data_IF_781098875769
#
_entry.id   IF_781098875769
#
_cell.length_a   1.000
_cell.length_b   1.000
_cell.length_c   1.000
_cell.angle_alpha   90.00
_cell.angle_beta   90.00
_cell.angle_gamma   90.00
#
_symmetry.space_group_name_H-M   'P 1'
#
loop_
_entity.id
_entity.type
_entity.pdbx_description
1 polymer ?
#
# COMPACT_ATOMS: atom_id res chain seq x y z
N UNK A 1 -22.73 -9.28 -35.27
CA UNK A 1 -21.41 -8.69 -34.05
C UNK A 1 -22.34 -7.43 -32.89
N UNK A 2 -22.95 -6.49 -33.20
CA UNK A 2 -23.35 -5.90 -32.54
C UNK A 2 -23.84 -6.17 -31.05
N UNK A 3 -24.93 -7.06 -31.18
CA UNK A 3 -25.37 -8.19 -29.55
C UNK A 3 -24.39 -8.72 -29.19
N UNK A 4 -23.14 -9.17 -29.48
CA UNK A 4 -21.92 -9.62 -28.70
C UNK A 4 -21.25 -8.47 -27.87
N UNK A 5 -20.66 -7.62 -28.75
CA UNK A 5 -20.18 -5.86 -28.44
C UNK A 5 -21.32 -5.46 -27.32
N UNK A 6 -22.05 -5.73 -27.41
CA UNK A 6 -22.84 -4.87 -26.12
C UNK A 6 -23.17 -5.95 -25.21
N UNK A 7 -22.96 -7.31 -25.23
CA UNK A 7 -22.94 -8.35 -23.75
C UNK A 7 -21.66 -8.11 -23.37
N UNK A 8 -20.46 -8.00 -23.80
CA UNK A 8 -19.06 -7.87 -23.60
C UNK A 8 -19.06 -6.64 -22.60
N UNK A 9 -19.43 -5.48 -23.41
CA UNK A 9 -20.03 -4.28 -22.33
C UNK A 9 -21.13 -4.41 -21.47
N UNK A 10 -21.79 -4.79 -20.67
CA UNK A 10 -22.55 -4.66 -19.75
C UNK A 10 -21.67 -5.90 -19.39
N UNK A 11 -20.88 -7.49 -19.44
CA UNK A 11 -20.02 -7.84 -18.57
C UNK A 11 -19.16 -6.93 -18.22
N UNK A 12 -18.44 -6.12 -18.83
CA UNK A 12 -17.54 -5.23 -18.22
C UNK A 12 -18.32 -3.87 -17.50
N UNK A 13 -18.89 -3.70 -17.58
CA UNK A 13 -19.89 -2.43 -16.87
C UNK A 13 -20.39 -3.72 -15.47
N UNK A 14 -20.75 -4.36 -14.93
CA UNK A 14 -20.79 -5.42 -14.28
C UNK A 14 -19.48 -5.53 -13.30
N UNK A 15 -18.43 -5.94 -13.78
CA UNK A 15 -17.22 -5.97 -13.08
C UNK A 15 -16.21 -4.22 -12.46
N UNK A 16 -17.09 -3.29 -13.43
CA UNK A 16 -16.61 -1.96 -12.69
C UNK A 16 -16.99 -2.01 -11.35
N UNK A 17 -18.97 -1.90 -11.41
CA UNK A 17 -19.69 -2.04 -10.42
C UNK A 17 -19.16 -3.06 -9.16
N UNK A 18 -18.87 -4.00 -9.49
CA UNK A 18 -18.29 -5.02 -8.58
C UNK A 18 -17.06 -4.45 -7.75
N UNK A 19 -16.25 -3.99 -8.90
CA UNK A 19 -14.88 -3.16 -8.31
C UNK A 19 -15.18 -1.93 -7.48
N UNK A 20 -15.89 -1.06 -7.92
CA UNK A 20 -16.51 0.58 -7.07
C UNK A 20 -16.67 -0.56 -5.67
N UNK A 21 -17.74 -1.40 -5.73
CA UNK A 21 -18.09 -1.92 -4.20
C UNK A 21 -17.00 -2.37 -3.52
N UNK A 22 -16.27 -3.28 -3.94
CA UNK A 22 -14.51 -3.68 -3.38
C UNK A 22 -13.88 -2.65 -3.42
N UNK A 23 -13.47 -1.55 -3.42
CA UNK A 23 -13.12 -0.31 -3.33
C UNK A 23 -13.18 0.36 -2.10
N UNK A 24 -14.92 0.32 -1.94
CA UNK A 24 -15.45 1.04 -0.67
C UNK A 24 -15.39 -0.35 0.38
N UNK A 25 -15.54 -1.43 0.49
CA UNK A 25 -14.88 -2.54 1.14
C UNK A 25 -13.85 -2.97 1.94
N UNK A 26 -12.74 -2.17 0.96
CA UNK A 26 -11.06 -1.92 1.19
C UNK A 26 -11.52 -0.87 1.83
N UNK A 27 -11.61 0.29 1.53
CA UNK A 27 -12.11 2.03 2.13
C UNK A 27 -12.21 1.66 3.37
N UNK A 28 -13.19 0.88 4.22
CA UNK A 28 -14.09 0.81 5.31
C UNK A 28 -12.40 -0.22 5.64
N UNK A 29 -12.29 -1.50 5.52
CA UNK A 29 -11.09 -2.08 6.54
C UNK A 29 -9.96 -1.02 6.29
N UNK A 30 -8.99 -0.76 5.34
CA UNK A 30 -8.63 0.40 6.00
C UNK A 30 -8.54 1.25 6.49
N UNK A 31 -9.63 1.82 6.91
CA UNK A 31 -10.09 2.73 7.56
C UNK A 31 -9.53 2.20 9.41
N UNK A 32 -10.59 1.41 9.60
CA UNK A 32 -10.36 0.69 10.71
C UNK A 32 -8.35 -0.16 10.87
N UNK A 33 -8.15 -0.57 10.30
CA UNK A 33 -6.99 -1.09 10.42
C UNK A 33 -5.83 -0.06 10.65
N UNK A 34 -5.88 0.93 10.19
CA UNK A 34 -5.08 2.56 10.03
C UNK A 34 -5.35 3.05 11.71
N UNK A 35 -6.38 2.74 12.07
CA UNK A 35 -6.48 3.40 13.20
C UNK A 35 -6.32 2.62 14.68
N UNK A 36 -6.11 1.45 14.82
CA UNK A 36 -5.75 0.42 15.59
C UNK A 36 -3.99 0.46 15.13
N UNK A 37 -3.86 0.34 13.96
CA UNK A 37 -2.23 0.40 13.73
C UNK A 37 -1.76 1.76 14.13
N UNK A 38 -2.14 2.81 13.72
CA UNK A 38 -1.42 4.04 14.59
C UNK A 38 -1.27 3.95 16.05
N UNK A 39 -2.50 3.42 16.54
CA UNK A 39 -2.19 3.11 17.76
C UNK A 39 -1.12 2.22 18.68
N UNK A 40 -1.27 0.69 17.84
CA UNK A 40 -0.24 0.01 18.42
C UNK A 40 1.29 0.68 17.60
N UNK A 41 1.71 1.45 16.83
CA UNK A 41 3.05 1.93 16.26
C UNK A 41 3.40 2.83 17.75
N UNK A 42 2.31 3.59 17.86
CA UNK A 42 2.56 4.49 19.43
C UNK A 42 2.95 3.92 20.76
N UNK A 43 2.12 2.85 20.72
CA UNK A 43 2.38 1.83 21.95
C UNK A 43 4.27 1.07 21.63
N UNK A 44 4.20 0.79 20.70
CA UNK A 44 5.44 -0.18 20.46
C UNK A 44 6.79 0.69 20.16
N UNK A 45 6.04 1.95 19.77
CA UNK A 45 8.03 3.08 19.80
C UNK A 45 7.98 3.55 20.98
N UNK A 46 6.76 3.39 22.34
CA UNK A 46 7.30 3.45 23.34
C UNK A 46 8.20 2.40 24.03
N UNK A 47 7.54 1.59 23.71
CA UNK A 47 8.23 -0.01 24.40
C UNK A 47 9.70 0.06 23.92
N UNK A 48 9.83 0.17 22.13
CA UNK A 48 11.36 -0.16 21.99
C UNK A 48 12.19 1.28 22.94
N UNK A 49 12.25 2.04 22.34
CA UNK A 49 12.37 3.58 23.01
C UNK A 49 13.01 3.45 24.80
N UNK A 50 11.65 3.06 25.06
CA UNK A 50 12.28 2.34 26.97
C UNK A 50 12.92 1.15 27.06
N UNK A 51 13.12 0.13 25.73
CA UNK A 51 14.77 -0.89 25.72
C UNK A 51 15.78 -0.13 25.47
N UNK A 52 15.81 0.07 24.64
CA UNK A 52 17.11 1.12 24.39
C UNK A 52 17.51 1.87 25.40
N UNK A 53 16.67 2.92 25.69
CA UNK A 53 17.09 3.52 26.95
C UNK A 53 17.57 2.79 28.28
N UNK A 54 17.10 1.64 28.49
CA UNK A 54 17.20 0.98 29.89
C UNK A 54 18.12 -0.38 29.56
N UNK A 55 18.15 -1.03 28.57
CA UNK A 55 19.03 -2.49 28.68
C UNK A 55 19.63 -2.21 27.53
N UNK A 56 19.67 -1.13 26.61
CA UNK A 56 21.25 -1.17 25.21
C UNK A 56 21.52 0.23 26.17
N UNK A 57 21.93 1.49 26.29
CA UNK A 57 22.19 1.98 27.33
C UNK A 57 22.12 3.18 28.17
N UNK A 58 21.42 2.28 29.31
CA UNK A 58 21.48 2.68 30.76
C UNK A 58 22.37 3.96 31.37
N UNK A 59 23.37 3.77 30.92
CA UNK A 59 24.77 4.44 31.32
C UNK A 59 24.73 5.88 30.58
N UNK A 60 24.16 6.20 29.16
CA UNK A 60 23.63 7.23 28.67
C UNK A 60 22.53 7.71 28.90
N UNK A 61 21.70 6.86 29.13
CA UNK A 61 20.28 7.52 29.68
C UNK A 61 20.77 7.76 31.12
N UNK A 62 21.09 7.87 32.04
CA UNK A 62 21.44 8.28 33.27
C UNK A 62 22.82 9.06 33.41
N UNK A 63 23.21 9.66 32.40
CA UNK A 63 23.83 10.58 32.12
C UNK A 63 23.24 11.56 31.94
N UNK A 64 22.29 11.79 31.48
CA UNK A 64 21.16 12.81 31.01
C UNK A 64 20.52 13.47 32.50
N UNK A 65 20.67 14.93 32.16
CA UNK A 65 19.68 15.48 33.43
C UNK A 65 18.20 15.19 33.19
N UNK A 66 17.40 15.29 34.52
CA UNK A 66 15.97 15.42 34.73
C UNK A 66 15.25 15.74 33.42
N UNK A 67 15.36 17.21 33.08
CA UNK A 67 14.93 18.20 31.92
C UNK A 67 15.29 17.33 30.62
N UNK A 68 16.90 16.77 30.37
CA UNK A 68 16.75 16.22 29.07
C UNK A 68 15.78 14.73 29.13
N UNK A 69 16.15 13.99 29.77
CA UNK A 69 15.25 12.44 29.94
C UNK A 69 13.62 13.18 29.43
N UNK A 70 12.91 13.67 30.34
CA UNK A 70 11.74 14.55 30.18
C UNK A 70 11.51 15.14 28.47
N UNK A 71 12.83 15.83 27.81
CA UNK A 71 12.24 16.06 26.61
C UNK A 71 12.25 15.25 25.89
N UNK A 72 13.06 14.36 26.03
CA UNK A 72 13.26 13.07 25.22
C UNK A 72 11.89 12.35 25.12
N UNK A 73 11.62 12.07 26.54
CA UNK A 73 10.23 11.17 26.20
C UNK A 73 9.27 11.87 26.03
N UNK A 74 9.00 13.12 26.11
CA UNK A 74 8.11 14.01 25.22
C UNK A 74 8.35 14.21 24.08
N UNK A 75 9.19 14.18 23.33
CA UNK A 75 9.13 14.44 21.69
C UNK A 75 8.77 13.07 21.01
N UNK A 76 9.36 11.59 21.63
CA UNK A 76 9.01 10.80 21.76
C UNK A 76 7.51 10.21 21.44
N UNK A 77 6.84 10.96 22.41
CA UNK A 77 5.58 10.48 22.56
C UNK A 77 4.97 12.08 21.42
N UNK A 78 5.37 12.49 20.86
CA UNK A 78 5.25 13.25 19.98
C UNK A 78 5.12 12.95 18.61
N UNK A 79 6.11 12.46 18.31
CA UNK A 79 6.61 11.83 17.22
C UNK A 79 6.10 10.64 17.05
N UNK A 80 5.13 9.85 17.86
CA UNK A 80 4.22 8.60 17.58
C UNK A 80 2.58 8.98 17.46
N UNK A 81 2.28 10.30 18.17
CA UNK A 81 1.04 11.17 17.52
C UNK A 81 1.11 11.35 16.20
N UNK A 82 2.04 12.20 15.82
CA UNK A 82 2.44 12.43 14.38
C UNK A 82 2.47 11.52 13.19
N UNK A 83 2.80 10.26 13.72
CA UNK A 83 3.12 9.12 12.54
C UNK A 83 1.60 8.67 12.74
N UNK A 84 0.57 8.48 14.37
CA UNK A 84 -0.59 7.75 13.82
C UNK A 84 -1.27 9.17 13.16
N UNK A 85 -1.34 10.16 13.32
CA UNK A 85 -1.99 11.02 12.52
C UNK A 85 -1.58 11.35 10.77
N UNK A 86 -0.26 10.75 11.00
CA UNK A 86 0.28 10.84 9.18
C UNK A 86 -0.44 9.24 8.12
N UNK A 87 -0.61 8.30 9.35
CA UNK A 87 -1.23 7.02 8.77
C UNK A 87 -2.15 6.89 7.77
N UNK A 88 -3.46 7.61 9.09
CA UNK A 88 -4.83 7.85 8.69
C UNK A 88 -4.43 9.75 7.55
N UNK A 89 -3.95 10.22 7.31
CA UNK A 89 -4.04 11.05 6.72
C UNK A 89 -3.49 10.62 4.93
N UNK A 90 -2.45 9.69 5.17
CA UNK A 90 -2.60 8.60 3.16
C UNK A 90 -3.79 8.29 3.19
N UNK A 91 -4.87 7.66 3.62
CA UNK A 91 -6.07 7.35 3.19
C UNK A 91 -6.95 8.88 3.05
N UNK A 92 -7.23 9.96 3.83
CA UNK A 92 -7.55 10.83 3.25
C UNK A 92 -7.44 11.74 2.25
N UNK A 93 -6.06 11.79 1.88
CA UNK A 93 -5.30 12.44 0.83
C UNK A 93 -5.62 12.07 -0.33
N UNK A 94 -5.25 10.46 -0.11
CA UNK A 94 -5.57 9.52 -1.81
C UNK A 94 -7.22 10.37 -1.92
N UNK A 95 -8.51 9.77 -0.77
CA UNK A 95 -9.84 10.27 -1.64
C UNK A 95 -9.66 11.80 -1.79
N UNK A 96 -9.23 12.76 -1.67
CA UNK A 96 -8.97 13.71 -1.47
C UNK A 96 -8.36 14.27 -3.51
N UNK A 97 -7.26 13.55 -4.00
CA UNK A 97 -7.01 13.60 -5.36
C UNK A 97 -8.14 13.54 -5.92
N UNK A 98 -8.86 12.18 -5.63
CA UNK A 98 -10.01 11.45 -7.14
C UNK A 98 -11.24 12.62 -6.82
N UNK A 99 -10.99 13.97 -5.87
CA UNK A 99 -12.16 14.89 -5.62
C UNK A 99 -11.81 15.65 -6.56
N UNK A 100 -10.25 16.24 -6.46
CA UNK A 100 -9.76 17.51 -7.10
C UNK A 100 -9.63 17.34 -9.02
N UNK A 101 -8.98 15.90 -9.08
CA UNK A 101 -8.84 15.82 -10.93
C UNK A 101 -10.45 15.14 -11.85
N UNK A 102 -11.83 15.48 -11.02
CA UNK A 102 -12.71 15.32 -10.88
C UNK A 102 -13.52 16.73 -11.40
N UNK A 103 -12.87 17.94 -11.02
CA UNK A 103 -13.16 19.30 -10.94
C UNK A 103 -12.07 19.77 -12.46
N UNK A 104 -11.07 19.57 -12.72
CA UNK A 104 -10.00 20.30 -13.95
C UNK A 104 -10.89 19.79 -15.30
N UNK A 105 -11.59 18.19 -15.12
CA UNK A 105 -12.21 17.86 -15.91
C UNK A 105 -13.15 18.03 -16.83
N UNK A 106 -14.12 19.01 -16.10
CA UNK A 106 -15.24 19.83 -16.51
C UNK A 106 -14.82 21.07 -17.25
N UNK A 107 -13.87 21.13 -18.00
CA UNK A 107 -13.18 22.61 -18.60
C UNK A 107 -13.82 22.22 -20.25
N UNK A 108 -15.07 22.41 -20.55
CA UNK A 108 -15.31 22.65 -22.01
C UNK A 108 -14.87 23.31 -22.97
N UNK A 109 -14.17 22.48 -24.05
CA UNK A 109 -13.87 22.98 -25.23
C UNK A 109 -13.82 21.82 -26.60
N UNK A 110 -14.36 22.20 -27.56
CA UNK A 110 -14.93 20.74 -27.88
C UNK A 110 -14.08 20.18 -29.36
N UNK A 111 -13.30 19.35 -29.48
CA UNK A 111 -12.09 18.52 -30.02
C UNK A 111 -12.58 18.25 -31.64
N UNK A 112 -11.90 18.52 -32.41
CA UNK A 112 -12.10 18.55 -34.01
C UNK A 112 -12.23 17.20 -34.34
N UNK A 113 -13.11 16.78 -34.95
CA UNK A 113 -12.84 15.40 -35.89
C UNK A 113 -11.53 14.73 -36.81
N UNK A 114 -10.67 13.87 -36.87
CA UNK A 114 -9.76 13.55 -37.56
C UNK A 114 -10.38 12.20 -38.77
N UNK A 115 -10.06 12.43 -40.01
CA UNK A 115 -10.15 11.72 -40.68
C UNK A 115 -9.81 10.62 -41.08
N UNK A 116 -10.47 9.43 -41.87
CA UNK A 116 -10.27 7.95 -42.35
C UNK A 116 -8.68 7.85 -43.15
N UNK A 117 -7.82 6.90 -42.40
CA UNK A 117 -7.33 6.45 -43.16
C UNK A 117 -6.95 4.93 -42.99
N UNK A 118 -6.93 3.92 -44.18
CA UNK A 118 -7.22 2.59 -44.50
C UNK A 118 -5.58 1.61 -43.68
N UNK A 119 -6.00 0.72 -43.28
CA UNK A 119 -4.58 -0.21 -43.78
C UNK A 119 -5.34 -1.67 -43.40
N UNK A 120 -4.74 -2.84 -43.92
CA UNK A 120 -5.17 -4.53 -44.03
C UNK A 120 -3.60 -5.11 -43.86
N UNK A 121 -3.86 -6.93 -43.80
CA UNK A 121 -4.18 -7.82 -42.86
C UNK A 121 -3.14 -8.72 -42.30
N UNK A 122 -2.99 -9.81 -41.97
CA UNK A 122 -3.81 -10.86 -41.40
C UNK A 122 -4.77 -10.80 -40.44
N UNK A 123 -5.96 -11.62 -40.00
CA UNK A 123 -6.14 -12.93 -40.30
C UNK A 123 -5.49 -14.15 -39.44
N UNK A 124 -6.28 -14.95 -38.81
CA UNK A 124 -6.51 -16.07 -39.12
C UNK A 124 -7.28 -17.01 -38.18
N UNK A 125 -8.33 -17.90 -38.77
CA UNK A 125 -9.34 -18.75 -38.07
C UNK A 125 -10.32 -18.98 -36.69
N UNK A 126 -11.05 -19.34 -36.66
CA UNK A 126 -12.89 -19.56 -36.02
C UNK A 126 -12.81 -20.73 -34.86
N UNK A 127 -13.89 -20.69 -33.98
CA UNK A 127 -13.85 -21.19 -33.02
C UNK A 127 -15.00 -22.02 -33.01
N UNK A 128 -15.15 -23.17 -31.82
CA UNK A 128 -16.32 -24.34 -31.60
C UNK A 128 -16.49 -24.12 -29.91
N UNK A 129 -17.49 -24.60 -28.89
CA UNK A 129 -18.75 -24.36 -29.32
C UNK A 129 -19.40 -23.96 -27.90
N UNK A 130 -21.09 -23.87 -27.59
CA UNK A 130 -21.99 -23.01 -27.25
C UNK A 130 -22.51 -24.20 -25.86
N UNK A 131 -23.06 -23.16 -24.81
CA UNK A 131 -24.27 -24.17 -24.01
C UNK A 131 -23.66 -24.43 -23.07
N UNK A 132 -23.68 -24.34 -21.21
CA UNK A 132 -25.07 -24.28 -21.21
C UNK A 132 -25.51 -23.81 -19.65
N UNK A 133 -26.64 -22.84 -19.65
CA UNK A 133 -27.29 -22.66 -18.52
C UNK A 133 -29.09 -22.69 -18.57
N UNK A 134 -29.36 -23.27 -17.24
CA UNK A 134 -30.60 -22.81 -17.20
C UNK A 134 -30.87 -21.94 -16.17
N UNK A 135 -32.20 -21.34 -15.78
CA UNK A 135 -32.60 -20.31 -15.24
C UNK A 135 -33.30 -20.94 -13.88
N UNK A 136 -33.30 -20.04 -12.98
CA UNK A 136 -34.48 -19.81 -11.23
C UNK A 136 -34.78 -18.88 -11.51
N UNK A 137 -36.29 -18.78 -11.54
CA UNK A 137 -36.53 -16.89 -11.53
C UNK A 137 -37.22 -16.96 -10.20
N UNK A 138 -37.11 -15.21 -10.01
CA UNK A 138 -37.64 -14.32 -9.00
C UNK A 138 -37.90 -14.89 -7.05
N UNK A 139 -38.16 -13.28 -6.56
CA UNK A 139 -38.44 -12.36 -6.58
C UNK A 139 -38.11 -11.53 -5.29
N UNK A 140 -37.34 -10.66 -5.28
CA UNK A 140 -37.22 -9.77 -3.93
C UNK A 140 -36.87 -8.69 -4.38
N UNK A 141 -37.66 -7.51 -3.72
CA UNK A 141 -37.49 -5.64 -3.77
C UNK A 141 -36.40 -5.32 -2.97
N UNK A 142 -35.26 -4.46 -3.64
CA UNK A 142 -34.47 -3.88 -2.90
C UNK A 142 -34.57 -2.49 -3.62
N UNK A 143 -34.29 -1.33 -3.25
CA UNK A 143 -34.43 -0.23 -3.03
C UNK A 143 -33.16 0.31 -3.80
N UNK A 144 -33.46 1.22 -5.08
CA UNK A 144 -32.29 1.62 -5.56
C UNK A 144 -31.63 3.00 -5.06
N UNK A 145 -30.23 2.90 -4.75
CA UNK A 145 -29.46 4.14 -4.62
C UNK A 145 -29.33 5.11 -4.83
N UNK A 146 -29.99 5.79 -4.89
CA UNK A 146 -29.99 7.64 -5.64
C UNK A 146 -28.72 8.16 -5.27
N UNK A 147 -27.46 7.78 -5.43
CA UNK A 147 -26.35 8.32 -5.70
C UNK A 147 -25.23 7.50 -6.35
N UNK A 148 -24.42 7.63 -7.00
CA UNK A 148 -23.69 6.92 -7.57
C UNK A 148 -22.62 7.85 -7.54
N UNK A 149 -21.60 8.05 -6.30
CA UNK A 149 -20.55 9.21 -6.28
C UNK A 149 -19.61 9.13 -7.74
N UNK A 150 -19.28 9.69 -8.28
CA UNK A 150 -18.77 9.80 -9.37
C UNK A 150 -17.14 9.63 -9.19
N UNK A 151 -16.76 9.78 -7.69
CA UNK A 151 -15.39 9.15 -7.52
C UNK A 151 -14.84 7.90 -7.46
N UNK A 152 -16.35 7.13 -7.31
CA UNK A 152 -15.99 5.53 -7.38
C UNK A 152 -15.60 5.16 -8.84
N UNK A 153 -15.95 6.28 -10.20
CA UNK A 153 -16.31 5.94 -11.74
C UNK A 153 -14.83 6.08 -12.22
N UNK A 154 -13.96 6.36 -12.15
CA UNK A 154 -12.36 6.48 -12.72
C UNK A 154 -11.93 5.45 -11.64
N UNK A 155 -11.84 5.04 -10.24
CA UNK A 155 -11.17 3.96 -9.77
C UNK A 155 -12.11 2.60 -9.75
N UNK A 156 -13.18 2.63 -10.43
CA UNK A 156 -14.00 1.32 -11.01
C UNK A 156 -12.97 0.51 -11.72
N UNK A 157 -11.74 1.28 -12.59
CA UNK A 157 -10.72 0.08 -13.00
C UNK A 157 -10.49 -0.60 -11.55
N UNK A 158 -10.07 -1.89 -11.91
CA UNK A 158 -9.62 -2.70 -11.15
C UNK A 158 -7.65 -2.55 -11.33
N UNK A 159 -7.13 -2.24 -12.05
CA UNK A 159 -5.45 -1.55 -12.09
C UNK A 159 -5.63 -0.45 -11.59
N UNK A 160 -6.46 0.60 -11.57
CA UNK A 160 -6.48 1.62 -10.68
C UNK A 160 -6.86 1.25 -8.68
N UNK A 161 -7.48 0.71 -8.91
CA UNK A 161 -8.24 -0.14 -7.89
C UNK A 161 -6.33 -1.02 -6.84
N UNK A 162 -5.52 -1.30 -7.74
CA UNK A 162 -4.58 -2.13 -7.58
C UNK A 162 -3.56 -0.85 -7.12
N UNK A 163 -3.60 -0.06 -8.09
CA UNK A 163 -2.27 0.78 -7.84
C UNK A 163 -2.51 2.06 -6.54
N UNK A 164 -3.83 2.17 -6.47
CA UNK A 164 -4.04 2.71 -5.10
C UNK A 164 -3.50 1.96 -3.79
N UNK A 165 -3.97 0.60 -3.63
CA UNK A 165 -3.38 -0.36 -2.78
C UNK A 165 -2.05 -0.20 -2.39
N UNK A 166 -1.42 0.02 -3.63
CA UNK A 166 -0.02 -0.52 -3.67
C UNK A 166 0.72 1.23 -2.97
N UNK A 167 0.19 2.35 -3.48
CA UNK A 167 0.82 3.73 -2.84
C UNK A 167 0.53 3.55 -1.70
N UNK A 168 -0.82 3.20 -0.90
CA UNK A 168 -0.91 3.29 0.63
C UNK A 168 -0.36 2.19 1.28
N UNK A 169 0.20 0.96 1.00
CA UNK A 169 1.28 0.03 1.67
C UNK A 169 2.23 0.81 1.36
N UNK A 170 2.60 1.53 0.35
CA UNK A 170 4.16 2.15 0.13
C UNK A 170 4.24 3.08 1.43
N UNK A 171 3.18 3.91 1.35
CA UNK A 171 3.00 5.27 2.71
C UNK A 171 3.00 4.24 3.78
N UNK A 172 2.05 3.79 4.08
CA UNK A 172 2.53 2.88 5.12
C UNK A 172 4.17 2.52 6.02
N UNK A 173 5.00 1.79 4.77
CA UNK A 173 5.94 1.45 5.14
C UNK A 173 7.25 2.53 5.08
N UNK A 174 6.84 3.41 4.53
CA UNK A 174 7.59 4.94 4.46
C UNK A 174 7.65 5.41 5.87
N UNK A 175 6.37 5.32 6.57
CA UNK A 175 6.01 5.94 7.55
C UNK A 175 6.55 6.01 8.67
N UNK A 176 6.47 4.44 8.54
CA UNK A 176 6.93 3.72 9.72
C UNK A 176 8.96 3.70 9.76
N UNK A 177 9.78 3.79 8.74
CA UNK A 177 10.87 3.76 8.39
C UNK A 177 11.35 5.39 8.55
N UNK A 178 10.10 6.31 8.10
CA UNK A 178 10.45 7.35 8.63
C UNK A 178 10.41 7.79 10.48
N UNK A 179 9.94 7.08 10.82
CA UNK A 179 9.61 7.42 12.26
C UNK A 179 10.64 6.42 13.47
N UNK A 180 11.30 5.43 12.60
CA UNK A 180 12.33 4.74 13.45
C UNK A 180 13.53 5.63 12.98
N UNK A 181 13.70 6.16 11.63
CA UNK A 181 14.59 6.80 11.38
C UNK A 181 15.26 8.07 12.14
N UNK A 182 14.25 9.26 12.15
CA UNK A 182 13.98 10.23 13.01
C UNK A 182 13.78 10.02 14.56
N UNK A 183 13.55 8.62 14.91
CA UNK A 183 13.80 7.98 16.27
C UNK A 183 15.19 7.94 17.16
N UNK A 184 15.88 7.12 16.25
CA UNK A 184 17.15 6.53 16.21
C UNK A 184 18.27 7.97 15.68
N UNK A 185 17.83 9.21 15.06
CA UNK A 185 18.63 10.51 15.29
C UNK A 185 18.15 11.34 16.49
N UNK A 186 17.18 11.14 16.71
CA UNK A 186 17.00 11.67 18.30
C UNK A 186 17.32 11.44 19.54
N UNK A 187 17.95 10.09 19.30
CA UNK A 187 18.87 9.26 20.00
C UNK A 187 20.12 9.29 20.16
N UNK A 188 20.49 9.57 18.95
CA UNK A 188 21.88 9.58 18.47
C UNK A 188 22.10 11.22 18.95
N UNK A 189 20.97 12.25 18.69
CA UNK A 189 21.12 13.94 19.34
C UNK A 189 21.24 14.26 20.91
N UNK A 190 21.01 12.82 21.99
CA UNK A 190 20.79 12.86 22.84
C UNK A 190 22.05 12.55 23.74
N UNK A 191 22.73 11.64 22.91
CA UNK A 191 23.62 10.87 23.22
C UNK A 191 23.77 9.39 23.57
N UNK A 192 22.70 9.09 23.49
CA UNK A 192 22.04 7.70 24.11
C UNK A 192 22.51 6.66 22.86
N UNK A 193 22.34 6.51 21.60
CA UNK A 193 22.86 5.94 20.27
C UNK A 193 24.08 6.87 20.25
N UNK A 194 25.68 5.81 19.92
CA UNK A 194 26.38 6.12 19.27
C UNK A 194 26.86 6.96 18.14
N UNK A 195 27.18 7.96 17.66
CA UNK A 195 27.18 9.09 16.32
C UNK A 195 28.02 8.53 15.51
N UNK A 196 28.51 7.64 15.67
CA UNK A 196 29.43 6.42 14.43
C UNK A 196 28.80 5.29 13.80
N UNK A 197 27.36 5.82 13.61
CA UNK A 197 26.06 4.85 12.77
C UNK A 197 25.94 6.25 11.81
N UNK A 198 26.23 5.84 10.37
CA UNK A 198 25.89 6.55 9.30
C UNK A 198 24.15 6.14 8.72
N UNK A 199 23.35 7.30 8.47
CA UNK A 199 21.99 6.80 8.33
C UNK A 199 22.09 5.91 6.99
N UNK A 200 22.83 6.15 6.08
CA UNK A 200 22.85 5.10 5.09
C UNK A 200 22.82 3.48 5.36
N UNK A 201 24.00 3.13 6.58
CA UNK A 201 24.28 2.10 7.49
C UNK A 201 22.69 1.25 7.71
N UNK A 202 22.45 2.21 8.73
CA UNK A 202 20.32 1.80 9.28
C UNK A 202 19.72 1.86 7.70
N UNK A 203 19.81 2.47 7.00
CA UNK A 203 18.79 2.12 5.97
C UNK A 203 19.19 1.04 4.79
N UNK A 204 20.83 0.78 5.06
CA UNK A 204 20.73 -0.41 4.18
C UNK A 204 20.56 -1.80 5.04
N UNK A 205 20.32 -1.64 6.35
CA UNK A 205 20.00 -2.47 7.21
C UNK A 205 18.95 -3.39 7.28
N UNK A 206 17.89 -1.81 7.37
CA UNK A 206 16.28 -1.89 7.11
C UNK A 206 15.77 -2.61 6.08
N UNK A 207 16.21 -2.34 4.98
CA UNK A 207 16.41 -3.31 3.57
C UNK A 207 16.75 -4.27 3.55
N UNK A 208 18.15 -4.55 4.21
CA UNK A 208 18.55 -6.14 4.53
C UNK A 208 17.48 -7.00 5.57
N UNK A 209 17.55 -6.63 6.43
CA UNK A 209 16.53 -7.05 7.47
C UNK A 209 15.26 -7.56 6.90
N UNK A 210 14.44 -6.58 6.29
CA UNK A 210 13.51 -6.79 5.27
C UNK A 210 13.15 -7.97 4.00
N UNK A 211 14.48 -8.17 3.90
CA UNK A 211 14.40 -9.21 2.74
C UNK A 211 15.09 -10.53 3.34
N UNK A 212 15.34 -10.53 4.59
CA UNK A 212 16.00 -12.02 5.08
C UNK A 212 15.01 -12.19 6.42
N UNK A 213 14.56 -14.04 6.10
CA UNK A 213 14.22 -14.50 7.21
C UNK A 213 14.78 -14.19 8.42
N UNK A 214 15.73 -13.89 8.72
CA UNK A 214 16.62 -13.80 9.85
C UNK A 214 15.76 -13.26 11.25
N UNK A 215 15.63 -14.64 11.69
CA UNK A 215 14.95 -14.35 13.38
C UNK A 215 15.70 -13.97 14.35
N UNK A 216 16.33 -12.38 14.08
CA UNK A 216 17.24 -11.56 14.74
C UNK A 216 16.59 -11.56 16.80
N UNK A 217 17.56 -12.98 16.97
CA UNK A 217 17.38 -12.84 18.38
C UNK A 217 17.25 -11.63 19.57
N UNK A 218 16.62 -10.85 19.59
CA UNK A 218 16.37 -9.72 20.42
C UNK A 218 15.16 -9.20 20.82
N UNK A 219 14.99 -7.90 21.29
CA UNK A 219 13.52 -7.58 21.96
C UNK A 219 12.80 -7.19 20.35
N UNK A 220 11.69 -7.25 19.92
CA UNK A 220 10.83 -6.53 19.38
C UNK A 220 11.02 -5.32 18.63
N UNK A 221 10.98 -4.77 17.38
CA UNK A 221 11.46 -3.81 16.52
C UNK A 221 12.81 -2.75 17.09
N UNK A 222 13.38 -3.86 17.61
CA UNK A 222 15.00 -3.48 17.47
C UNK A 222 15.85 -4.13 16.44
N UNK A 223 16.68 -3.32 16.00
CA UNK A 223 17.58 -3.73 15.41
C UNK A 223 19.15 -3.53 16.27
N UNK A 224 19.43 -4.56 16.12
CA UNK A 224 20.73 -5.29 16.28
C UNK A 224 22.17 -5.86 15.88
N UNK A 225 23.13 -4.63 15.37
CA UNK A 225 24.11 -4.21 14.37
C UNK A 225 25.79 -4.44 15.41
N UNK A 226 26.44 -5.36 14.74
CA UNK A 226 27.72 -5.42 15.80
C UNK A 226 29.02 -4.76 14.19
N UNK A 227 29.76 -4.07 15.31
CA UNK A 227 30.49 -3.30 14.28
C UNK A 227 31.77 -3.56 14.67
N UNK A 228 32.81 -3.79 13.82
CA UNK A 228 34.14 -3.86 14.35
C UNK A 228 34.44 -2.46 14.01
N UNK A 229 34.90 -2.09 15.70
CA UNK A 229 35.64 -0.38 15.34
C UNK A 229 37.10 -1.05 15.56
N UNK A 230 38.75 -0.44 14.86
CA UNK A 230 39.38 -0.49 14.83
C UNK A 230 39.63 0.90 15.79
N UNK A 231 40.82 0.49 16.80
CA UNK A 231 41.50 1.41 17.65
C UNK A 231 42.31 2.16 17.37
N UNK A 232 41.96 3.18 18.03
CA UNK A 232 43.23 4.66 17.47
C UNK A 232 44.73 4.12 17.97
N UNK A 233 44.99 3.24 18.86
CA UNK A 233 46.13 2.50 19.34
C UNK A 233 46.39 1.12 18.73
N UNK A 234 47.67 1.03 18.46
CA UNK A 234 48.10 -0.09 17.01
C UNK A 234 47.93 -1.42 18.02
N UNK A 235 46.89 -2.03 18.82
CA UNK A 235 46.51 -3.00 19.32
C UNK A 235 45.89 -4.08 18.52
N UNK A 236 45.94 -4.68 17.83
CA UNK A 236 45.08 -6.16 17.22
C UNK A 236 44.44 -6.66 17.53
N UNK A 237 43.53 -6.17 18.47
CA UNK A 237 42.16 -6.15 18.90
C UNK A 237 40.90 -5.59 18.67
N UNK A 238 40.49 -6.22 16.59
CA UNK A 238 39.48 -5.71 16.37
C UNK A 238 38.07 -5.29 17.47
N UNK A 239 37.84 -4.30 18.31
CA UNK A 239 37.01 -4.17 19.31
C UNK A 239 35.16 -4.35 18.29
N UNK A 240 34.61 -5.80 18.53
CA UNK A 240 33.03 -5.47 17.93
C UNK A 240 32.18 -5.03 18.97
N UNK A 241 31.95 -3.67 18.82
CA UNK A 241 31.08 -2.76 19.05
C UNK A 241 29.64 -3.51 19.24
N UNK A 242 28.72 -3.86 19.90
CA UNK A 242 27.18 -4.00 19.81
C UNK A 242 26.42 -2.48 19.33
N UNK A 243 25.80 -2.18 18.64
CA UNK A 243 24.95 -0.96 18.51
C UNK A 243 23.56 -1.48 18.72
N UNK A 244 22.68 -0.97 19.31
CA UNK A 244 21.00 -1.19 19.34
C UNK A 244 20.34 0.10 18.90
N UNK A 245 19.52 0.02 18.17
CA UNK A 245 18.79 1.05 17.37
C UNK A 245 17.35 0.30 17.06
N UNK A 246 16.31 1.40 17.04
CA UNK A 246 14.86 1.06 16.90
C UNK A 246 14.90 0.92 15.17
N UNK A 247 14.15 -0.31 14.73
CA UNK A 247 13.45 -0.43 13.51
C UNK A 247 12.04 -1.04 13.50
N UNK A 248 10.60 0.15 13.44
CA UNK A 248 9.58 -0.30 14.01
C UNK A 248 9.37 -1.70 12.48
N UNK A 249 8.74 -2.72 12.53
CA UNK A 249 8.82 -3.68 11.43
C UNK A 249 7.34 -4.13 11.61
N UNK A 250 6.90 -4.23 10.60
CA UNK A 250 5.40 -3.93 10.22
C UNK A 250 4.74 -5.06 10.75
N UNK A 251 5.31 -6.30 10.54
CA UNK A 251 5.04 -7.52 10.68
C UNK A 251 4.96 -8.19 11.97
N UNK A 252 5.75 -7.86 13.06
CA UNK A 252 5.61 -8.03 14.37
C UNK A 252 5.31 -6.99 15.19
N UNK A 253 4.51 -5.47 14.37
CA UNK A 253 4.07 -4.87 15.08
C UNK A 253 2.01 -5.54 14.97
N UNK A 254 2.11 -6.13 13.61
CA UNK A 254 0.66 -6.92 13.61
C UNK A 254 0.94 -7.91 14.11
N UNK A 255 1.97 -8.99 14.48
CA UNK A 255 1.98 -10.35 15.46
C UNK A 255 1.74 -9.61 16.89
N UNK A 256 2.31 -8.55 17.22
CA UNK A 256 1.92 -8.30 18.28
C UNK A 256 0.35 -8.57 19.13
N UNK A 257 -0.49 -7.58 17.87
CA UNK A 257 -1.68 -7.64 18.06
C UNK A 257 -3.22 -8.35 17.40
N UNK A 258 -3.52 -9.08 18.37
CA UNK A 258 -4.81 -10.03 17.26
C UNK A 258 -5.58 -9.28 15.96
N UNK A 259 -5.84 -8.16 16.61
CA UNK A 259 -7.09 -7.17 15.99
C UNK A 259 -6.19 -6.80 14.79
N UNK A 260 -5.01 -6.45 14.77
CA UNK A 260 -4.65 -5.71 13.29
C UNK A 260 -4.29 -6.79 12.32
N UNK A 261 -3.65 -8.29 13.44
CA UNK A 261 -3.65 -9.34 12.41
C UNK A 261 -5.12 -9.98 11.56
N UNK A 262 -6.26 -10.16 12.23
CA UNK A 262 -7.44 -9.98 11.73
C UNK A 262 -7.59 -9.01 10.83
N UNK A 263 -7.52 -7.64 10.92
CA UNK A 263 -7.77 -6.59 9.86
C UNK A 263 -6.48 -6.91 8.80
N UNK A 264 -5.57 -7.37 9.08
CA UNK A 264 -4.67 -7.67 7.85
C UNK A 264 -4.92 -8.98 7.17
N UNK A 265 -5.50 -9.55 7.65
CA UNK A 265 -5.89 -10.76 6.81
C UNK A 265 -7.60 -10.93 6.17
N UNK A 266 -8.20 -9.60 6.37
CA UNK A 266 -9.29 -9.04 5.82
C UNK A 266 -8.61 -8.45 4.48
N UNK A 267 -7.45 -7.49 4.82
CA UNK A 267 -7.30 -6.40 3.07
C UNK A 267 -6.36 -8.01 2.26
N UNK A 268 -5.74 -8.64 3.25
CA UNK A 268 -5.36 -9.82 2.22
C UNK A 268 -6.29 -10.68 1.05
N UNK A 269 -7.37 -10.74 1.80
CA UNK A 269 -8.80 -11.60 1.28
C UNK A 269 -9.61 -10.66 0.46
N UNK A 270 -9.56 -9.41 0.53
CA UNK A 270 -10.14 -8.45 -0.76
C UNK A 270 -9.04 -8.30 -1.60
N UNK A 271 -7.65 -7.80 -1.47
CA UNK A 271 -6.49 -7.87 -2.53
C UNK A 271 -6.74 -9.12 -3.09
N UNK A 272 -6.98 -10.84 -3.13
CA UNK A 272 -7.75 -11.83 -3.51
C UNK A 272 -8.35 -11.82 -4.36
N UNK A 273 -9.76 -11.19 -3.89
CA UNK A 273 -10.82 -10.72 -4.71
C UNK A 273 -10.52 -10.06 -5.59
N UNK A 274 -9.90 -8.60 -5.23
CA UNK A 274 -9.39 -7.85 -6.38
C UNK A 274 -8.71 -8.39 -7.45
N UNK A 275 -7.38 -9.22 -7.11
CA UNK A 275 -6.62 -9.98 -8.17
C UNK A 275 -7.31 -10.96 -9.65
N UNK A 276 -9.02 -11.68 -8.59
CA UNK A 276 -9.69 -12.02 -9.82
C UNK A 276 -10.57 -11.31 -10.63
N UNK A 277 -10.96 -9.81 -10.31
CA UNK A 277 -11.50 -9.24 -10.85
C UNK A 277 -11.12 -8.26 -12.03
N UNK A 278 -9.68 -8.13 -11.65
CA UNK A 278 -8.77 -8.16 -12.73
C UNK A 278 -8.01 -8.93 -13.48
N UNK A 279 -8.50 -10.40 -13.47
CA UNK A 279 -8.31 -11.06 -14.20
C UNK A 279 -9.37 -10.89 -15.85
N UNK A 280 -10.51 -11.00 -14.74
CA UNK A 280 -11.61 -11.09 -15.38
C UNK A 280 -11.90 -9.87 -16.17
N UNK A 281 -12.05 -8.90 -15.91
CA UNK A 281 -11.31 -7.48 -16.57
C UNK A 281 -10.53 -7.72 -17.60
N UNK A 282 -9.39 -8.25 -17.65
CA UNK A 282 -8.31 -8.06 -18.84
C UNK A 282 -8.73 -9.27 -19.26
N UNK A 283 -9.19 -10.12 -19.38
CA UNK A 283 -9.81 -10.90 -20.23
C UNK A 283 -11.10 -10.72 -21.19
N UNK A 284 -12.35 -9.59 -20.49
CA UNK A 284 -13.52 -9.13 -21.22
C UNK A 284 -13.18 -7.77 -21.96
N UNK A 285 -12.24 -7.16 -21.16
CA UNK A 285 -11.33 -5.99 -22.83
C UNK A 285 -10.75 -6.79 -23.55
N UNK A 286 -9.74 -7.30 -23.23
CA UNK A 286 -9.49 -8.53 -24.74
C UNK A 286 -10.55 -8.79 -25.44
N UNK A 287 -11.75 -9.77 -25.24
CA UNK A 287 -12.83 -9.92 -25.99
C UNK A 287 -13.12 -9.19 -26.92
N UNK A 288 -13.46 -7.62 -26.01
CA UNK A 288 -14.01 -6.25 -26.60
C UNK A 288 -13.19 -5.83 -27.48
N UNK A 289 -11.83 -6.05 -27.61
CA UNK A 289 -11.18 -5.75 -28.55
C UNK A 289 -10.93 -6.52 -29.73
N UNK A 290 -10.68 -7.71 -29.79
CA UNK A 290 -10.88 -8.77 -30.59
C UNK A 290 -12.51 -8.61 -31.64
N UNK A 291 -13.46 -8.56 -31.04
CA UNK A 291 -14.66 -8.40 -31.39
C UNK A 291 -14.85 -6.81 -32.00
N UNK A 292 -14.11 -6.12 -31.71
CA UNK A 292 -14.23 -4.47 -32.48
C UNK A 292 -13.21 -4.97 -33.73
N UNK A 293 -12.00 -5.25 -33.26
CA UNK A 293 -11.26 -5.64 -34.69
C UNK A 293 -11.79 -6.41 -35.29
N UNK A 294 -12.41 -7.10 -35.21
CA UNK A 294 -13.58 -8.02 -36.01
C UNK A 294 -14.57 -7.61 -36.91
N UNK A 295 -15.45 -6.59 -35.83
CA UNK A 295 -16.48 -5.40 -36.78
C UNK A 295 -15.99 -4.41 -37.65
N UNK A 296 -14.36 -3.50 -37.49
CA UNK A 296 -13.81 -3.30 -38.16
C UNK A 296 -13.46 -3.76 -39.29
N UNK A 297 -13.10 -5.30 -39.30
CA UNK A 297 -12.50 -5.81 -40.63
C UNK A 297 -13.33 -6.06 -41.45
N UNK A 298 -14.55 -6.58 -41.03
CA UNK A 298 -16.09 -6.76 -42.06
C UNK A 298 -16.60 -5.56 -42.54
N UNK A 299 -15.67 -4.05 -41.99
CA UNK A 299 -16.56 -3.18 -42.89
C UNK A 299 -15.55 -2.51 -43.11
N UNK A 300 -14.56 -2.61 -43.52
CA UNK A 300 -13.70 -1.93 -44.21
C UNK A 300 -12.86 -2.66 -45.55
N UNK A 301 -12.97 -4.13 -45.37
CA UNK A 301 -13.62 -5.35 -46.44
C UNK A 301 -14.33 -5.35 -48.00
N UNK A 302 -14.16 -4.62 -48.78
CA UNK A 302 -15.11 -4.33 -49.95
C UNK A 302 -14.18 -5.43 -51.33
N UNK A 303 -15.63 -5.65 -52.04
CA UNK A 303 -14.89 -6.88 -53.06
C UNK A 303 -15.10 -5.73 -54.63
N UNK A 304 -14.17 -5.39 -55.36
CA UNK A 304 -14.82 -4.90 -56.64
C UNK A 304 -14.80 -5.67 -57.81
#
# INVERSE_FOLDING_TARGET
>A
MARAIERIEQDLAALEDATALLRAELDKTYSQYLQLLGQAVRRQLILASYQVCTHGYPQAFLSLSFSQRQKLQQSIQQMGKKAQEQLLSHLEASKKATQEEVRDSNSNDPAPQPEITSNEPPQDATPEILSIFEPVPGNLEAEAPENIDISNLELAKPEQLAQWQEQLEEAIAQTLETLSLNTNHLLQQTGIIPSKLPAAVLEAATKADNSTESVTVGSPNLLNLLMETESEDDSEDSTLTRIIAINLRLSEIEFADPTLNAGRNQIRNLSAKRNTLHREYHKKQRERSVAQAEAAWRASWFED
#
